data_IF_058098180996
#
_entry.id   IF_058098180996
#
_cell.length_a   1.000
_cell.length_b   1.000
_cell.length_c   1.000
_cell.angle_alpha   90.00
_cell.angle_beta   90.00
_cell.angle_gamma   90.00
#
_symmetry.space_group_name_H-M   'P 1'
#
loop_
_entity.id
_entity.type
_entity.pdbx_description
1 polymer ?
#
# COMPACT_ATOMS: atom_id res chain seq x y z
N UNK A 1 18.08 -16.00 14.63
CA UNK A 1 19.16 -15.41 14.59
C UNK A 1 19.81 -15.85 13.13
N UNK A 2 19.56 -15.16 12.05
CA UNK A 2 19.91 -13.56 11.77
C UNK A 2 19.35 -13.63 10.28
N UNK A 3 18.38 -12.81 10.42
CA UNK A 3 18.17 -12.93 8.62
C UNK A 3 18.69 -11.02 8.32
N UNK A 4 19.85 -11.52 7.35
CA UNK A 4 20.24 -10.70 6.96
C UNK A 4 19.29 -9.92 5.66
N UNK A 5 18.59 -9.18 6.46
CA UNK A 5 18.01 -7.90 5.09
C UNK A 5 19.33 -6.88 4.30
N UNK A 6 19.25 -7.70 3.06
CA UNK A 6 20.27 -6.93 1.94
C UNK A 6 19.85 -5.69 2.13
N UNK A 7 21.08 -4.93 2.12
CA UNK A 7 21.22 -3.26 2.13
C UNK A 7 20.24 -2.73 0.64
N UNK A 8 18.99 -2.43 1.02
CA UNK A 8 18.22 -1.81 -0.54
C UNK A 8 18.78 -0.50 -1.15
N UNK A 9 19.51 -1.43 -2.51
CA UNK A 9 20.65 -0.37 -3.22
C UNK A 9 20.24 0.52 -3.57
N UNK A 10 20.35 1.58 -3.00
CA UNK A 10 20.55 3.48 -3.06
C UNK A 10 20.10 4.01 -4.64
N UNK A 11 19.79 3.01 -5.17
CA UNK A 11 19.92 2.97 -7.38
C UNK A 11 18.97 3.21 -7.67
N UNK A 12 17.56 3.94 -7.08
CA UNK A 12 15.84 3.83 -7.57
C UNK A 12 15.91 5.49 -7.12
N UNK A 13 16.89 6.75 -7.11
CA UNK A 13 16.93 8.20 -6.68
C UNK A 13 17.13 8.85 -7.72
N UNK A 14 17.94 8.30 -8.64
CA UNK A 14 18.52 8.96 -10.10
C UNK A 14 17.17 8.33 -11.25
N UNK A 15 16.00 9.24 -10.83
CA UNK A 15 14.84 9.03 -11.69
C UNK A 15 13.18 8.96 -11.12
N UNK A 16 13.67 9.23 -9.82
CA UNK A 16 11.80 9.12 -9.07
C UNK A 16 11.05 9.87 -9.38
N UNK A 17 9.92 9.79 -9.15
CA UNK A 17 8.53 10.99 -9.88
C UNK A 17 9.05 12.21 -9.15
N UNK A 18 9.84 12.69 -8.08
CA UNK A 18 9.97 13.91 -7.84
C UNK A 18 11.64 14.59 -8.92
N UNK A 19 12.08 14.44 -9.11
CA UNK A 19 13.02 14.34 -10.12
C UNK A 19 13.25 13.78 -11.65
N UNK A 20 12.49 12.66 -11.86
CA UNK A 20 12.18 12.24 -13.27
C UNK A 20 10.79 12.98 -13.85
N UNK A 21 10.63 11.61 -14.73
CA UNK A 21 9.26 12.53 -15.71
C UNK A 21 7.85 11.51 -15.37
N UNK A 22 8.27 10.58 -14.24
CA UNK A 22 7.19 9.79 -13.74
C UNK A 22 6.21 10.80 -12.69
N UNK A 23 6.21 12.11 -12.11
CA UNK A 23 5.60 12.41 -11.25
C UNK A 23 4.43 12.53 -11.54
N UNK A 24 3.27 12.93 -12.60
CA UNK A 24 2.16 13.30 -13.10
C UNK A 24 1.49 11.86 -13.01
N UNK A 25 1.80 10.35 -13.39
CA UNK A 25 1.29 9.04 -13.07
C UNK A 25 1.59 8.46 -11.43
N UNK A 26 2.46 8.82 -10.80
CA UNK A 26 2.64 9.18 -9.17
C UNK A 26 1.01 9.94 -8.53
N UNK A 27 1.59 11.15 -9.06
CA UNK A 27 0.68 12.37 -8.12
C UNK A 27 -0.66 11.75 -8.54
N UNK A 28 -1.32 10.87 -9.77
CA UNK A 28 -2.43 10.55 -10.41
C UNK A 28 -2.44 9.31 -9.13
N UNK A 29 -2.00 8.19 -9.01
CA UNK A 29 -1.77 7.18 -7.90
C UNK A 29 -2.55 7.85 -6.67
N UNK A 30 -1.85 9.02 -5.89
CA UNK A 30 -1.93 9.54 -5.02
C UNK A 30 -3.59 10.03 -4.78
N UNK A 31 -4.06 10.54 -5.85
CA UNK A 31 -5.27 11.18 -5.94
C UNK A 31 -6.37 9.95 -6.01
N UNK A 32 -5.89 8.79 -6.61
CA UNK A 32 -6.55 7.83 -6.64
C UNK A 32 -6.87 6.94 -4.95
N UNK A 33 -5.63 7.20 -4.35
CA UNK A 33 -5.75 6.49 -2.60
C UNK A 33 -6.46 7.74 -1.89
N UNK A 34 -6.22 9.14 -2.20
CA UNK A 34 -7.10 10.10 -1.70
C UNK A 34 -8.49 9.87 -1.75
N UNK A 35 -8.98 9.21 -2.97
CA UNK A 35 -10.18 9.02 -3.27
C UNK A 35 -11.04 8.09 -3.05
N UNK A 36 -9.91 6.92 -2.85
CA UNK A 36 -10.88 5.53 -1.89
C UNK A 36 -10.85 5.37 -0.46
N UNK A 37 -10.02 6.87 0.28
CA UNK A 37 -10.04 6.46 1.57
C UNK A 37 -10.89 7.17 2.36
N UNK A 38 -11.86 6.70 3.06
CA UNK A 38 -13.44 6.98 3.68
C UNK A 38 -12.80 8.09 5.15
N UNK A 39 -11.67 8.03 5.91
CA UNK A 39 -11.46 8.79 6.45
C UNK A 39 -11.08 10.27 6.38
N UNK A 40 -11.90 11.50 6.67
CA UNK A 40 -11.17 12.53 5.96
C UNK A 40 -10.04 12.67 6.39
N UNK A 41 -9.38 13.01 7.85
CA UNK A 41 -7.90 13.16 7.94
C UNK A 41 -7.01 12.23 7.30
N UNK A 42 -7.31 11.00 7.41
CA UNK A 42 -6.13 10.25 5.99
C UNK A 42 -5.92 10.79 4.84
N UNK A 43 -7.22 11.40 4.32
CA UNK A 43 -7.79 11.79 2.96
C UNK A 43 -6.98 13.68 2.99
N UNK A 44 -6.87 13.99 3.87
CA UNK A 44 -6.21 15.32 3.90
C UNK A 44 -4.30 14.98 4.12
N UNK A 45 -4.02 14.31 4.91
CA UNK A 45 -2.84 13.91 4.80
C UNK A 45 -2.01 13.11 3.74
N UNK A 46 -2.85 12.95 3.21
CA UNK A 46 -2.64 12.27 1.54
C UNK A 46 -2.40 13.83 0.58
N UNK A 47 -3.56 14.37 0.87
CA UNK A 47 -3.70 15.61 -0.11
C UNK A 47 -2.58 16.37 0.01
N UNK A 48 -2.30 17.09 1.12
CA UNK A 48 -0.94 17.54 1.92
C UNK A 48 0.36 17.21 1.02
N UNK A 49 0.43 15.83 1.07
CA UNK A 49 1.55 14.89 0.74
C UNK A 49 1.50 15.29 -0.91
N UNK A 50 0.74 15.40 -1.04
CA UNK A 50 0.62 15.68 -3.45
C UNK A 50 0.80 17.07 -3.53
N UNK A 51 0.80 17.98 -2.68
CA UNK A 51 0.76 19.27 -2.77
C UNK A 51 2.33 19.39 -2.25
N UNK A 52 2.64 19.27 -1.03
CA UNK A 52 4.60 19.22 -0.61
C UNK A 52 5.21 19.25 -1.78
N UNK A 53 4.90 17.50 -2.21
CA UNK A 53 5.79 17.21 -3.70
C UNK A 53 5.71 18.06 -4.95
N UNK A 54 4.04 18.62 -5.40
CA UNK A 54 4.05 19.46 -6.35
C UNK A 54 5.07 20.86 -6.29
N UNK A 55 4.92 21.49 -4.67
CA UNK A 55 6.07 22.38 -4.46
C UNK A 55 7.14 22.28 -4.71
N UNK A 56 7.97 20.85 -4.03
CA UNK A 56 9.47 20.54 -4.32
C UNK A 56 9.93 20.37 -5.75
N UNK A 57 8.92 19.33 -6.09
CA UNK A 57 9.52 19.51 -7.49
C UNK A 57 9.06 20.34 -8.51
N UNK A 58 8.29 21.80 -8.32
CA UNK A 58 8.54 22.98 -8.78
C UNK A 58 9.93 23.63 -8.47
N UNK A 59 9.92 23.54 -7.22
CA UNK A 59 11.43 24.40 -7.01
C UNK A 59 12.81 23.65 -7.62
N UNK A 60 12.62 22.55 -7.59
CA UNK A 60 13.69 21.59 -8.42
C UNK A 60 13.53 21.58 -9.83
N UNK A 61 12.55 21.95 -10.43
CA UNK A 61 12.63 22.45 -11.59
C UNK A 61 13.08 24.04 -12.44
N UNK A 62 12.95 24.35 -11.14
CA UNK A 62 13.16 26.61 -11.32
C UNK A 62 14.66 26.17 -10.95
N UNK A 63 15.40 25.87 -10.05
CA UNK A 63 16.15 25.93 -9.33
C UNK A 63 17.78 25.11 -10.32
N UNK A 64 17.51 23.98 -10.82
CA UNK A 64 18.07 22.68 -10.95
C UNK A 64 18.91 22.32 -10.06
N UNK A 65 18.52 22.72 -8.66
CA UNK A 65 19.17 22.24 -7.50
C UNK A 65 18.72 20.98 -6.89
N UNK A 66 19.92 20.17 -6.60
CA UNK A 66 19.70 18.68 -5.93
C UNK A 66 18.32 18.84 -5.01
N UNK A 67 17.68 17.83 -4.81
CA UNK A 67 16.21 18.18 -3.99
C UNK A 67 16.72 18.02 -2.97
N UNK A 68 16.60 18.95 -1.80
CA UNK A 68 16.68 18.73 -0.05
C UNK A 68 16.10 17.32 -0.23
N UNK A 69 17.15 16.12 -0.18
CA UNK A 69 16.75 14.86 0.60
C UNK A 69 15.90 14.93 1.91
N UNK A 70 16.25 15.66 2.50
CA UNK A 70 15.65 15.79 3.98
C UNK A 70 14.49 16.32 4.00
N UNK A 71 14.16 17.34 3.29
CA UNK A 71 12.88 18.08 2.86
C UNK A 71 12.04 16.59 2.39
N UNK A 72 12.25 16.26 1.25
CA UNK A 72 11.39 15.00 0.81
C UNK A 72 11.00 13.72 1.93
N UNK A 73 12.67 13.36 2.52
CA UNK A 73 11.86 12.08 3.58
C UNK A 73 11.20 12.41 4.94
N UNK A 74 11.00 14.46 4.81
CA UNK A 74 9.91 14.33 5.99
C UNK A 74 8.56 15.01 5.36
N UNK A 75 8.83 15.28 4.61
CA UNK A 75 7.60 16.09 4.16
C UNK A 75 6.56 15.19 3.06
N UNK A 76 7.43 14.09 2.71
CA UNK A 76 6.57 13.20 1.35
C UNK A 76 6.56 11.43 2.30
N UNK A 77 7.90 11.11 2.16
CA UNK A 77 7.94 9.82 2.92
C UNK A 77 7.50 9.41 4.26
N UNK A 78 7.76 10.57 4.98
CA UNK A 78 7.26 9.71 6.45
C UNK A 78 6.17 10.01 6.42
N UNK A 79 5.16 11.04 5.88
CA UNK A 79 4.01 11.12 6.33
C UNK A 79 2.83 9.82 5.13
N UNK A 80 3.72 9.69 4.19
CA UNK A 80 3.06 8.59 3.77
C UNK A 80 3.49 7.30 4.09
N UNK A 81 4.04 7.00 4.85
CA UNK A 81 4.83 5.59 5.59
C UNK A 81 3.34 5.57 6.94
N UNK A 82 3.18 6.80 7.96
CA UNK A 82 2.45 7.22 8.47
C UNK A 82 0.82 6.56 7.92
N UNK A 83 0.26 7.42 7.01
CA UNK A 83 -0.79 6.99 6.38
C UNK A 83 -0.90 5.52 5.98
N UNK A 84 0.05 4.81 5.46
CA UNK A 84 -0.15 3.10 5.20
C UNK A 84 -0.21 2.99 6.64
N UNK A 85 0.61 3.24 7.59
CA UNK A 85 0.24 2.68 8.80
C UNK A 85 -1.48 2.39 9.45
N UNK A 86 -1.87 3.35 9.18
CA UNK A 86 -3.00 3.89 9.76
C UNK A 86 -4.02 3.38 9.05
N UNK A 87 -3.34 2.95 7.64
CA UNK A 87 -4.80 2.45 6.83
C UNK A 87 -4.59 0.69 7.28
N UNK A 88 -3.39 0.23 7.44
CA UNK A 88 -3.38 -1.15 7.94
C UNK A 88 -3.86 -1.64 9.21
N UNK A 89 -3.47 -0.53 10.28
CA UNK A 89 -4.17 -0.69 11.40
C UNK A 89 -6.22 -0.96 11.86
N UNK A 90 -6.17 0.15 10.30
CA UNK A 90 -7.99 -0.10 10.34
C UNK A 90 -8.47 -0.88 9.32
N UNK A 91 -7.48 -1.63 8.62
CA UNK A 91 -7.73 -3.08 7.81
C UNK A 91 -7.96 -4.08 8.82
N UNK A 92 -6.70 -3.94 9.46
CA UNK A 92 -6.63 -5.25 10.73
C UNK A 92 -7.84 -5.38 11.92
N UNK A 93 -8.17 -4.25 12.58
CA UNK A 93 -9.72 -4.08 12.87
C UNK A 93 -10.71 -4.40 12.05
N UNK A 94 -10.96 -4.17 10.91
CA UNK A 94 -12.32 -4.95 9.95
C UNK A 94 -12.13 -5.93 10.22
N UNK A 95 -10.97 -6.65 9.90
CA UNK A 95 -10.97 -7.95 9.27
C UNK A 95 -10.88 -8.73 10.86
N UNK A 96 -10.62 -8.26 12.25
CA UNK A 96 -10.80 -9.03 13.72
C UNK A 96 -12.19 -8.60 13.71
N UNK A 97 -12.95 -7.15 13.65
CA UNK A 97 -14.57 -7.28 14.00
C UNK A 97 -15.27 -8.10 13.07
N UNK A 98 -14.82 -8.68 11.42
CA UNK A 98 -15.70 -9.85 10.64
C UNK A 98 -15.62 -11.01 11.31
N UNK A 99 -14.38 -11.17 12.34
CA UNK A 99 -14.34 -12.60 12.60
C UNK A 99 -14.79 -12.75 14.10
N UNK A 100 -15.26 -11.21 14.59
CA UNK A 100 -16.05 -11.76 16.04
C UNK A 100 -17.38 -12.61 15.86
N UNK A 101 -18.18 -12.22 14.66
CA UNK A 101 -19.37 -13.24 14.50
C UNK A 101 -18.86 -14.82 14.90
N UNK A 102 -19.41 -15.19 15.85
CA UNK A 102 -19.32 -16.88 16.46
C UNK A 102 -19.11 -17.49 14.56
N UNK A 103 -18.31 -18.13 14.63
CA UNK A 103 -18.52 -19.17 13.34
C UNK A 103 -19.59 -20.32 13.78
N UNK A 104 -20.35 -19.80 13.17
CA UNK A 104 -21.63 -20.88 12.80
C UNK A 104 -21.30 -21.58 11.85
N UNK A 105 -20.44 -22.27 11.76
CA UNK A 105 -19.91 -23.51 11.00
C UNK A 105 -19.99 -24.52 12.14
N UNK A 106 -21.28 -25.33 11.93
CA UNK A 106 -21.75 -26.40 12.83
C UNK A 106 -20.79 -27.37 11.36
N UNK A 107 -19.86 -28.16 12.26
CA UNK A 107 -18.85 -29.19 11.63
C UNK A 107 -20.13 -30.08 10.61
N UNK A 108 -19.50 -29.91 8.80
CA UNK A 108 -20.13 -30.31 8.21
C UNK A 108 -20.22 -31.62 8.34
N UNK A 109 -21.55 -32.49 8.26
CA UNK A 109 -21.45 -34.11 8.96
C UNK A 109 -20.79 -34.79 7.87
N UNK A 110 -20.21 -35.77 8.56
CA UNK A 110 -19.26 -37.01 7.88
C UNK A 110 -19.79 -37.22 6.82
N UNK A 111 -20.47 -38.01 6.84
CA UNK A 111 -20.53 -38.88 5.41
C UNK A 111 -20.97 -38.51 4.12
N UNK A 112 -20.72 -36.61 3.71
CA UNK A 112 -20.82 -36.14 2.44
C UNK A 112 -19.13 -35.95 2.34
N UNK A 113 -18.13 -36.09 2.84
CA UNK A 113 -16.65 -35.85 2.09
C UNK A 113 -16.32 -36.86 1.43
N UNK A 114 -16.39 -37.80 1.21
CA UNK A 114 -15.44 -38.69 0.28
C UNK A 114 -16.50 -38.05 -0.93
N UNK A 115 -17.80 -37.81 -1.33
CA UNK A 115 -18.53 -37.22 -2.67
C UNK A 115 -17.24 -36.23 -2.98
N UNK A 116 -16.90 -35.24 -2.21
CA UNK A 116 -16.32 -34.01 -2.75
C UNK A 116 -14.98 -33.62 -3.09
N UNK A 117 -14.15 -35.23 -2.47
CA UNK A 117 -12.68 -35.45 -2.57
C UNK A 117 -12.60 -36.20 -3.86
N UNK A 118 -13.62 -36.79 -4.12
CA UNK A 118 -13.61 -37.52 -5.61
C UNK A 118 -14.07 -36.53 -7.13
N UNK A 119 -14.80 -35.21 -6.80
CA UNK A 119 -15.05 -34.30 -7.85
C UNK A 119 -13.63 -33.52 -8.10
N UNK A 120 -12.92 -33.12 -6.79
CA UNK A 120 -11.41 -32.53 -6.99
C UNK A 120 -10.34 -33.78 -8.05
N UNK A 121 -10.51 -34.70 -7.31
CA UNK A 121 -9.18 -35.78 -8.02
C UNK A 121 -9.66 -35.91 -9.72
N UNK A 122 -10.96 -36.17 -10.08
CA UNK A 122 -11.19 -36.02 -11.46
C UNK A 122 -10.74 -35.01 -11.98
N UNK A 123 -10.65 -33.58 -11.43
CA UNK A 123 -10.76 -32.40 -11.97
C UNK A 123 -9.30 -32.35 -12.04
N UNK A 124 -8.19 -32.79 -11.08
CA UNK A 124 -6.77 -32.46 -11.40
C UNK A 124 -6.53 -34.32 -12.31
N UNK A 125 -7.12 -34.81 -12.72
CA UNK A 125 -6.67 -36.06 -13.73
C UNK A 125 -6.80 -36.14 -14.79
N UNK A 126 -7.56 -34.92 -15.45
CA UNK A 126 -7.94 -34.48 -16.75
C UNK A 126 -6.69 -33.00 -17.37
N UNK A 127 -5.76 -33.48 -17.54
CA UNK A 127 -4.88 -33.13 -18.47
C UNK A 127 -3.92 -31.80 -18.38
#
# INVERSE_FOLDING_TARGET
MENALAPATDAGLAGGPLTGEDYSQWADRLRDVEEMLDDPVLRGQVAQVREQARQLRSDYKKHAKDPQWDLVKTKIIAPLAEVRQKVNDELARRESKENLVPIDRDPVPTPFTEQVKRYYERLGAAK
#
